data_IF_924700069817
#
_entry.id   IF_924700069817
#
_cell.length_a   1.000
_cell.length_b   1.000
_cell.length_c   1.000
_cell.angle_alpha   90.00
_cell.angle_beta   90.00
_cell.angle_gamma   90.00
#
_symmetry.space_group_name_H-M   'P 1'
#
loop_
_entity.id
_entity.type
_entity.pdbx_description
1 polymer ?
#
# COMPACT_ATOMS: atom_id res chain seq x y z
N UNK A 1 21.16 0.00 9.47
CA UNK A 1 20.19 -0.57 10.53
C UNK A 1 21.10 -0.85 11.76
N UNK A 2 21.90 -2.38 11.16
CA UNK A 2 22.50 -2.71 12.70
C UNK A 2 23.62 -1.80 13.61
N UNK A 3 24.40 -0.75 11.84
CA UNK A 3 25.45 0.41 12.46
C UNK A 3 24.84 1.23 13.55
N UNK A 4 23.81 1.54 12.53
CA UNK A 4 23.18 2.94 13.16
C UNK A 4 22.41 2.28 14.77
N UNK A 5 21.87 1.06 15.34
CA UNK A 5 21.93 0.42 16.91
C UNK A 5 22.76 0.36 17.53
N UNK A 6 24.09 0.24 16.90
CA UNK A 6 25.33 -0.31 17.20
C UNK A 6 26.13 1.57 17.74
N UNK A 7 26.01 2.42 16.93
CA UNK A 7 26.37 3.52 17.12
C UNK A 7 26.00 4.45 18.02
N UNK A 8 24.51 4.28 18.79
CA UNK A 8 23.88 5.40 19.68
C UNK A 8 22.50 4.66 19.61
N UNK A 9 22.06 5.03 20.80
CA UNK A 9 20.79 4.85 21.20
C UNK A 9 19.43 4.93 20.80
N UNK A 10 18.64 4.41 20.32
CA UNK A 10 17.33 5.00 19.33
C UNK A 10 15.81 4.90 20.55
N UNK A 11 16.16 6.64 20.73
CA UNK A 11 14.54 6.79 21.75
C UNK A 11 13.16 6.54 21.22
N UNK A 12 12.87 6.99 19.77
CA UNK A 12 11.97 6.33 19.19
C UNK A 12 11.46 5.22 18.55
N UNK A 13 10.38 5.07 19.63
CA UNK A 13 9.93 3.32 19.35
C UNK A 13 9.29 3.39 17.67
N UNK A 14 8.77 4.25 17.10
CA UNK A 14 7.79 3.94 15.74
C UNK A 14 9.03 3.77 14.80
N UNK A 15 10.84 4.73 14.95
CA UNK A 15 12.37 4.50 14.16
C UNK A 15 12.46 3.10 14.31
N UNK A 16 12.53 2.26 15.15
CA UNK A 16 13.02 1.11 16.34
C UNK A 16 11.96 0.30 15.58
N UNK A 17 10.86 0.12 15.54
CA UNK A 17 9.66 -0.59 14.94
C UNK A 17 9.95 -0.68 13.14
N UNK A 18 10.00 0.78 12.53
CA UNK A 18 10.34 0.86 11.19
C UNK A 18 11.62 0.12 10.58
N UNK A 19 12.78 0.60 11.50
CA UNK A 19 14.15 -0.43 11.55
C UNK A 19 13.75 -1.65 11.53
N UNK A 20 13.34 -2.85 12.40
CA UNK A 20 13.12 -4.20 12.39
C UNK A 20 12.20 -4.71 11.55
N UNK A 21 11.33 -3.83 11.36
CA UNK A 21 10.35 -4.43 10.17
C UNK A 21 10.93 -4.46 8.39
N UNK A 22 11.89 -3.21 8.27
CA UNK A 22 12.71 -3.40 7.26
C UNK A 22 13.84 -4.67 7.20
N UNK A 23 14.31 -4.72 8.24
CA UNK A 23 15.36 -5.64 8.66
C UNK A 23 14.85 -7.02 8.62
N UNK A 24 13.95 -7.18 9.40
CA UNK A 24 13.47 -8.87 8.47
C UNK A 24 12.59 -9.12 7.33
N UNK A 25 12.34 -7.79 6.42
CA UNK A 25 12.35 -7.88 5.17
C UNK A 25 13.19 -8.60 3.97
N UNK A 26 14.40 -7.95 4.52
CA UNK A 26 15.64 -8.50 4.06
C UNK A 26 15.87 -9.71 3.77
N UNK A 27 16.05 -10.12 5.48
CA UNK A 27 16.16 -11.64 5.40
C UNK A 27 14.93 -12.78 5.15
N UNK A 28 13.63 -12.27 5.08
CA UNK A 28 12.32 -13.14 4.84
C UNK A 28 11.89 -12.99 3.31
N UNK A 29 13.14 -12.84 2.03
CA UNK A 29 12.08 -12.15 0.82
C UNK A 29 11.92 -12.94 -0.04
N UNK A 30 11.98 -14.47 0.34
CA UNK A 30 10.83 -16.13 0.07
C UNK A 30 9.32 -15.24 0.67
N UNK A 31 9.28 -15.32 1.85
CA UNK A 31 7.91 -14.84 2.32
C UNK A 31 7.54 -13.54 1.97
N UNK A 32 7.82 -12.81 1.95
CA UNK A 32 7.72 -11.28 1.07
C UNK A 32 6.84 -11.41 -0.42
N UNK A 33 8.26 -12.44 -1.33
CA UNK A 33 7.78 -12.64 -2.53
C UNK A 33 6.27 -13.50 -2.74
N UNK A 34 6.45 -14.61 -1.63
CA UNK A 34 4.98 -15.44 -1.79
C UNK A 34 3.70 -14.29 -1.20
N UNK A 35 3.81 -13.43 -0.26
CA UNK A 35 3.10 -12.23 0.31
C UNK A 35 2.54 -11.62 -0.97
N UNK A 36 3.42 -11.01 -1.81
CA UNK A 36 3.10 -10.22 -3.00
C UNK A 36 2.62 -10.70 -4.16
N UNK A 37 3.34 -12.35 -4.32
CA UNK A 37 2.37 -13.17 -5.71
C UNK A 37 0.89 -13.17 -5.15
N UNK A 38 0.16 -13.28 -4.11
CA UNK A 38 -0.98 -13.50 -3.91
C UNK A 38 -1.81 -12.61 -4.40
N UNK A 39 -1.50 -11.25 -4.33
CA UNK A 39 -1.82 -10.21 -4.66
C UNK A 39 -1.65 -9.67 -6.62
N UNK A 40 -0.86 -10.36 -7.16
CA UNK A 40 -0.96 -9.91 -8.56
C UNK A 40 -1.15 -10.88 -9.48
N UNK A 41 -1.76 -10.56 -10.43
CA UNK A 41 -3.19 -10.74 -11.52
C UNK A 41 -2.26 -10.42 -12.87
N UNK A 42 -2.72 -11.74 -13.78
CA UNK A 42 -1.92 -11.23 -15.25
C UNK A 42 -3.07 -11.07 -16.06
N UNK A 43 -3.20 -9.88 -17.25
CA UNK A 43 -4.46 -9.90 -17.97
C UNK A 43 -3.90 -9.93 -19.11
N UNK A 44 -5.15 -9.60 -20.05
CA UNK A 44 -4.67 -9.50 -21.28
C UNK A 44 -4.28 -8.05 -21.36
N UNK A 45 -3.40 -7.91 -23.00
CA UNK A 45 -3.05 -6.24 -23.40
C UNK A 45 -4.57 -5.74 -23.97
N UNK A 46 -5.24 -6.74 -24.19
CA UNK A 46 -6.59 -6.32 -24.73
C UNK A 46 -7.10 -5.01 -23.45
N UNK A 47 -7.13 -5.52 -22.51
CA UNK A 47 -7.89 -5.18 -20.86
C UNK A 47 -7.22 -3.89 -20.11
N UNK A 48 -5.30 -4.02 -20.72
CA UNK A 48 -4.77 -2.57 -20.13
C UNK A 48 -6.05 -1.36 -19.98
N UNK A 49 -6.02 -0.65 -20.94
CA UNK A 49 -6.99 0.58 -20.53
C UNK A 49 -8.19 0.39 -19.80
N UNK A 50 -9.10 -0.11 -20.00
CA UNK A 50 -10.35 -0.72 -18.66
C UNK A 50 -9.67 -1.05 -17.46
N UNK A 51 -8.37 -1.81 -17.25
CA UNK A 51 -7.83 -1.70 -15.67
C UNK A 51 -7.28 -0.86 -15.29
N UNK A 52 -6.69 0.20 -16.38
CA UNK A 52 -6.27 1.33 -15.76
C UNK A 52 -7.52 2.07 -15.41
N UNK A 53 -8.32 2.03 -16.06
CA UNK A 53 -9.87 3.16 -15.35
C UNK A 53 -10.44 2.38 -13.75
N UNK A 54 -10.36 1.22 -14.16
CA UNK A 54 -11.10 0.56 -12.69
C UNK A 54 -9.96 0.97 -11.73
N UNK A 55 -8.45 0.81 -11.98
CA UNK A 55 -7.46 1.62 -10.92
C UNK A 55 -7.30 2.57 -10.53
N UNK A 56 -7.96 3.40 -11.08
CA UNK A 56 -8.00 4.88 -11.05
C UNK A 56 -9.24 5.42 -10.28
N UNK A 57 -10.54 4.26 -10.68
CA UNK A 57 -12.37 4.47 -9.71
C UNK A 57 -11.77 3.98 -8.36
N UNK A 58 -11.22 2.58 -8.10
CA UNK A 58 -10.27 2.45 -6.78
C UNK A 58 -9.71 2.81 -6.39
N UNK A 59 -8.57 3.89 -6.80
CA UNK A 59 -7.85 4.78 -5.96
C UNK A 59 -8.50 5.79 -5.31
N UNK A 60 -9.87 6.21 -6.29
CA UNK A 60 -10.65 7.40 -5.51
C UNK A 60 -11.49 6.94 -4.73
N UNK A 61 -12.07 5.92 -4.55
CA UNK A 61 -12.43 5.34 -3.98
C UNK A 61 -11.88 4.78 -2.53
N UNK A 62 -10.71 4.85 -2.37
CA UNK A 62 -9.65 4.02 -1.41
C UNK A 62 -9.44 5.76 -0.41
N UNK A 63 -9.13 7.21 -1.20
CA UNK A 63 -8.70 7.95 -1.17
C UNK A 63 -9.90 8.71 0.03
N UNK A 64 -11.36 8.15 -0.09
CA UNK A 64 -12.24 9.13 1.01
C UNK A 64 -12.87 7.90 1.99
N UNK A 65 -11.81 6.84 1.99
CA UNK A 65 -12.19 6.09 3.14
C UNK A 65 -11.62 6.41 4.61
N UNK A 66 -10.52 7.95 4.25
CA UNK A 66 -9.76 8.48 5.64
C UNK A 66 -10.09 9.21 5.80
N UNK A 67 -11.39 9.62 4.99
CA UNK A 67 -12.07 10.95 5.21
C UNK A 67 -13.46 11.16 6.31
N UNK A 68 -13.64 12.14 6.67
CA UNK A 68 -14.93 12.36 7.41
C UNK A 68 -16.13 12.42 6.01
N UNK A 69 -17.09 11.53 5.38
CA UNK A 69 -17.91 11.80 4.83
C UNK A 69 -19.34 12.91 4.75
N UNK A 70 -18.70 13.97 3.65
CA UNK A 70 -19.85 15.09 3.49
C UNK A 70 -20.61 14.58 1.85
N UNK A 71 -21.19 16.01 1.88
CA UNK A 71 -22.12 15.35 0.09
C UNK A 71 -21.21 15.30 -0.97
N UNK A 72 -20.26 16.26 -0.74
CA UNK A 72 -19.37 16.15 -2.12
C UNK A 72 -18.82 14.84 -2.11
N UNK A 73 -18.18 14.17 -1.11
CA UNK A 73 -17.81 13.08 -0.76
C UNK A 73 -18.16 11.60 -1.19
N UNK A 74 -19.71 11.74 -0.84
CA UNK A 74 -20.54 11.26 -1.09
C UNK A 74 -20.69 10.69 -2.63
N UNK A 75 -20.75 12.22 -3.60
CA UNK A 75 -21.09 12.23 -4.90
C UNK A 75 -19.99 11.54 -5.49
N UNK A 76 -19.03 11.70 -5.06
CA UNK A 76 -17.36 12.07 -5.54
C UNK A 76 -17.44 9.93 -5.77
N UNK A 77 -17.91 9.33 -4.08
CA UNK A 77 -18.01 7.89 -3.85
C UNK A 77 -18.99 7.28 -4.78
N UNK A 78 -20.41 7.90 -5.12
CA UNK A 78 -21.22 7.13 -6.52
C UNK A 78 -20.32 7.18 -7.59
N UNK A 79 -19.52 8.21 -8.52
CA UNK A 79 -19.72 8.54 -9.50
C UNK A 79 -18.32 7.28 -9.39
N UNK A 80 -17.42 6.93 -8.50
CA UNK A 80 -16.46 6.33 -8.66
C UNK A 80 -16.60 4.57 -8.37
N UNK A 81 -17.93 4.55 -8.36
CA UNK A 81 -19.04 2.89 -8.24
C UNK A 81 -19.33 2.61 -9.54
N UNK A 82 -19.85 3.85 -10.62
CA UNK A 82 -20.55 3.56 -11.55
C UNK A 82 -19.48 3.49 -12.93
#
# INVERSE_FOLDING_TARGET
>A
MIRWAQENQIQDAELVRMMFNLLRRQYDSIGELLQALRKTYTISQASVSDTINLLAALGQIRSLLSVRMGKEEELLMINGLG
#
